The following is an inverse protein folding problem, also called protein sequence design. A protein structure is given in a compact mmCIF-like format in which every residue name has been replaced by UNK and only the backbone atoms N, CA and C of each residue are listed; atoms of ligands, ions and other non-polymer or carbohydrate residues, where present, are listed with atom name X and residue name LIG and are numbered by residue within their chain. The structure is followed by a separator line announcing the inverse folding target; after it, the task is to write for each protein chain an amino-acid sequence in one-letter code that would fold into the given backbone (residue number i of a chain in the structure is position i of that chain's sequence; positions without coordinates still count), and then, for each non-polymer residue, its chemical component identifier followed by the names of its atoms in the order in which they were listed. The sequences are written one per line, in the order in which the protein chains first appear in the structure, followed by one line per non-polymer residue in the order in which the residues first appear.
data_IF_744629578967
#
_entry.id   IF_744629578967
#
_cell.length_a   1.000
_cell.length_b   1.000
_cell.length_c   1.000
_cell.angle_alpha   90.00
_cell.angle_beta   90.00
_cell.angle_gamma   90.00
#
_symmetry.space_group_name_H-M   'P 1'
#
loop_
_entity.id
_entity.type
_entity.pdbx_description
1 polymer ?
#
# COMPACT_ATOMS: atom_id res chain seq x y z
N UNK A 1 19.36 -28.68 -38.81
CA UNK A 1 19.77 -27.85 -37.90
C UNK A 1 18.64 -27.82 -36.49
N UNK A 2 19.16 -28.46 -35.47
CA UNK A 2 18.33 -28.32 -33.80
C UNK A 2 18.29 -26.83 -33.82
N UNK A 3 17.11 -26.41 -33.90
CA UNK A 3 16.70 -24.88 -33.18
C UNK A 3 16.79 -25.23 -31.80
N UNK A 4 18.12 -24.54 -31.41
CA UNK A 4 18.21 -24.39 -29.61
C UNK A 4 17.26 -23.23 -29.18
N UNK A 5 16.39 -23.76 -28.71
CA UNK A 5 14.92 -23.47 -27.77
C UNK A 5 15.96 -22.35 -27.02
N UNK A 6 15.92 -21.25 -26.78
CA UNK A 6 16.18 -20.51 -25.80
C UNK A 6 15.40 -20.23 -24.50
N UNK A 7 15.95 -20.73 -23.34
CA UNK A 7 15.16 -21.14 -21.87
C UNK A 7 14.74 -19.78 -21.54
N UNK A 8 13.54 -19.46 -21.96
CA UNK A 8 12.61 -18.18 -21.90
C UNK A 8 12.03 -18.79 -20.02
N UNK A 9 12.60 -19.02 -19.34
CA UNK A 9 12.61 -18.93 -17.62
C UNK A 9 11.14 -17.87 -17.35
N UNK A 10 10.18 -18.36 -17.03
CA UNK A 10 9.03 -17.58 -16.53
C UNK A 10 9.62 -17.16 -15.45
N UNK A 11 9.21 -15.50 -15.82
CA UNK A 11 9.98 -14.62 -14.81
C UNK A 11 9.01 -15.07 -13.42
N UNK A 12 9.38 -15.49 -12.04
CA UNK A 12 8.15 -16.06 -11.12
C UNK A 12 8.01 -14.53 -10.48
N UNK A 13 6.20 -14.06 -10.40
CA UNK A 13 6.26 -13.08 -10.21
C UNK A 13 6.79 -12.72 -8.77
N UNK A 14 6.73 -11.84 -8.07
CA UNK A 14 6.66 -11.27 -6.82
C UNK A 14 5.87 -11.45 -5.69
N UNK A 15 5.39 -11.14 -4.73
CA UNK A 15 4.34 -11.04 -4.09
C UNK A 15 4.62 -9.35 -3.80
N UNK A 16 3.26 -8.77 -3.74
CA UNK A 16 3.08 -7.28 -3.76
C UNK A 16 1.83 -7.73 -2.48
N UNK A 17 2.33 -7.31 -1.60
CA UNK A 17 1.32 -7.04 -0.18
C UNK A 17 0.45 -6.05 -0.09
N UNK A 18 -0.60 -5.67 -0.34
CA UNK A 18 -1.59 -4.60 -0.24
C UNK A 18 -2.27 -4.70 0.94
N UNK A 19 -2.39 -3.75 1.94
CA UNK A 19 -3.10 -3.97 3.03
C UNK A 19 -4.20 -2.67 3.28
N UNK A 20 -5.66 -3.03 3.92
CA UNK A 20 -6.61 -2.13 4.14
C UNK A 20 -6.70 -2.17 5.34
N UNK A 21 -6.04 -0.79 6.07
CA UNK A 21 -6.85 -0.84 7.63
C UNK A 21 -7.66 0.40 7.94
N UNK A 22 -8.89 -0.35 7.95
CA UNK A 22 -10.57 0.48 7.88
C UNK A 22 -10.45 0.49 9.22
N UNK A 23 -10.29 2.09 9.67
CA UNK A 23 -11.72 2.42 11.31
C UNK A 23 -12.81 2.27 11.19
N UNK A 24 -13.42 1.53 11.82
CA UNK A 24 -14.56 0.82 11.79
C UNK A 24 -15.23 1.18 13.35
N UNK A 25 -14.59 2.73 14.29
CA UNK A 25 -14.83 2.95 15.15
C UNK A 25 -16.88 4.18 14.92
N UNK A 26 -17.67 3.95 16.29
CA UNK A 26 -18.48 4.49 15.68
C UNK A 26 -18.48 5.95 15.30
N UNK A 27 -17.38 6.94 15.56
CA UNK A 27 -17.00 7.80 14.60
C UNK A 27 -17.55 7.69 13.15
N UNK A 28 -17.33 6.69 12.20
CA UNK A 28 -17.35 6.26 10.85
C UNK A 28 -18.94 5.79 10.75
N UNK A 29 -19.61 5.98 11.73
CA UNK A 29 -20.83 5.18 11.62
C UNK A 29 -21.61 6.27 10.54
N UNK A 30 -22.42 5.63 9.64
CA UNK A 30 -23.48 6.44 8.22
C UNK A 30 -22.91 6.63 7.04
N UNK A 31 -22.77 7.89 6.90
CA UNK A 31 -22.09 8.13 5.48
C UNK A 31 -20.66 7.38 5.11
N UNK A 32 -19.95 7.66 5.64
CA UNK A 32 -18.43 7.60 6.03
C UNK A 32 -17.99 6.21 6.13
N UNK A 33 -18.30 5.46 6.81
CA UNK A 33 -18.21 3.68 6.24
C UNK A 33 -19.21 3.19 5.16
N UNK A 34 -20.35 3.89 5.13
CA UNK A 34 -21.26 3.42 3.83
C UNK A 34 -20.09 3.70 2.40
N UNK A 35 -19.55 4.59 2.63
CA UNK A 35 -18.62 5.25 1.41
C UNK A 35 -17.34 4.50 1.09
N UNK A 36 -16.65 4.08 2.44
CA UNK A 36 -15.66 3.26 2.58
C UNK A 36 -16.05 1.67 1.86
N UNK A 37 -16.82 1.36 1.93
CA UNK A 37 -17.51 0.01 1.76
C UNK A 37 -17.72 -0.10 -0.03
N UNK A 38 -18.54 1.27 -0.49
CA UNK A 38 -18.90 0.88 -1.69
C UNK A 38 -17.92 1.34 -2.51
N UNK A 39 -16.62 2.07 -2.12
CA UNK A 39 -15.85 3.01 -3.24
C UNK A 39 -14.70 1.79 -3.15
N UNK A 40 -14.34 0.70 -1.71
CA UNK A 40 -13.51 -0.30 -1.96
C UNK A 40 -13.94 -1.50 -2.79
N UNK A 41 -15.45 -1.34 -3.05
CA UNK A 41 -15.84 -2.57 -3.87
C UNK A 41 -16.07 -2.10 -5.26
N UNK A 42 -16.04 -0.68 -5.41
CA UNK A 42 -15.79 -0.37 -6.83
C UNK A 42 -14.89 -0.52 -7.42
N UNK A 43 -13.47 -0.03 -6.47
CA UNK A 43 -12.02 0.05 -7.33
C UNK A 43 -11.57 -1.61 -7.41
N UNK A 44 -11.88 -2.75 -7.22
CA UNK A 44 -11.32 -3.50 -7.20
C UNK A 44 -11.47 -4.15 -8.69
N UNK A 45 -12.31 -3.85 -9.69
CA UNK A 45 -12.01 -4.27 -10.58
C UNK A 45 -10.51 -3.52 -11.69
N UNK A 46 -10.70 -2.25 -10.80
CA UNK A 46 -9.90 -1.31 -11.30
C UNK A 46 -8.35 -1.84 -10.94
N UNK A 47 -7.97 -2.50 -9.56
CA UNK A 47 -7.30 -3.19 -9.25
C UNK A 47 -6.49 -4.32 -9.91
N UNK A 48 -7.87 -5.14 -10.26
CA UNK A 48 -7.00 -6.50 -11.07
C UNK A 48 -7.01 -5.75 -12.20
N UNK A 49 -7.78 -5.02 -12.90
CA UNK A 49 -6.91 -4.64 -14.54
C UNK A 49 -5.38 -4.12 -13.91
N UNK A 50 -5.18 -3.39 -13.35
CA UNK A 50 -3.82 -2.68 -12.66
C UNK A 50 -2.84 -3.91 -12.56
N UNK A 51 -3.21 -5.10 -11.79
CA UNK A 51 -2.54 -6.55 -11.66
C UNK A 51 -2.11 -6.78 -12.90
N UNK A 52 -2.96 -7.23 -13.94
CA UNK A 52 -2.70 -8.25 -15.13
C UNK A 52 -1.92 -7.29 -15.76
N UNK A 53 -1.92 -6.12 -15.88
CA UNK A 53 -0.90 -5.03 -16.86
C UNK A 53 0.71 -5.44 -16.07
N UNK A 54 0.56 -5.96 -14.95
CA UNK A 54 2.01 -5.94 -13.99
C UNK A 54 2.64 -7.58 -13.85
N UNK A 55 2.72 -8.20 -15.13
CA UNK A 55 3.60 -9.59 -14.76
C UNK A 55 4.16 -9.94 -13.70
N UNK A 56 5.06 -9.05 -13.65
CA UNK A 56 6.31 -9.36 -12.56
C UNK A 56 5.67 -9.15 -10.89
N UNK A 57 4.29 -8.72 -11.00
CA UNK A 57 4.08 -8.71 -9.57
C UNK A 57 2.94 -9.81 -8.85
N UNK A 58 2.24 -10.23 -7.76
CA UNK A 58 1.28 -10.83 -7.39
C UNK A 58 0.55 -10.16 -6.52
N UNK A 59 -0.56 -9.26 -6.79
CA UNK A 59 -0.90 -8.40 -6.00
C UNK A 59 -1.79 -9.27 -4.83
N UNK A 60 -1.20 -9.50 -3.58
CA UNK A 60 -2.00 -10.54 -2.61
C UNK A 60 -2.79 -8.97 -1.74
N UNK A 61 -3.76 -9.30 -1.75
CA UNK A 61 -5.29 -7.77 -0.98
C UNK A 61 -5.24 -8.86 0.67
N UNK A 62 -5.04 -8.15 1.62
CA UNK A 62 -5.04 -8.70 2.72
C UNK A 62 -6.27 -7.03 3.90
N UNK A 63 -7.44 -7.36 4.82
CA UNK A 63 -8.40 -6.20 5.03
C UNK A 63 -8.28 -6.41 6.92
N UNK A 64 -7.53 -5.39 7.36
CA UNK A 64 -7.94 -5.62 8.43
C UNK A 64 -9.11 -4.32 9.07
N UNK A 65 -9.88 -4.47 9.70
CA UNK A 65 -10.91 -3.85 10.39
C UNK A 65 -10.21 -3.46 12.10
N UNK A 66 -10.59 -2.12 13.02
CA UNK A 66 -10.53 -2.01 14.15
C UNK A 66 -11.41 -1.15 14.42
N UNK A 67 -12.26 -1.06 15.71
CA UNK A 67 -12.99 -0.83 16.43
C UNK A 67 -12.62 -0.97 18.32
N UNK A 68 -13.57 -1.75 18.68
CA UNK A 68 -13.36 -2.69 19.76
C UNK A 68 -11.77 -3.92 19.57
N UNK A 69 -10.81 -3.57 19.42
CA UNK A 69 -9.90 -4.22 19.20
C UNK A 69 -9.80 -3.88 17.86
N UNK A 70 -9.00 -5.17 17.64
CA UNK A 70 -8.41 -5.57 15.61
C UNK A 70 -8.46 -6.43 15.56
N UNK A 71 -8.90 -6.91 13.97
CA UNK A 71 -9.07 -8.06 13.35
C UNK A 71 -8.98 -8.15 12.26
N UNK A 72 -8.71 -9.05 11.63
CA UNK A 72 -8.30 -9.45 9.76
C UNK A 72 -9.50 -10.01 9.49
N UNK A 73 -10.17 -9.23 8.49
CA UNK A 73 -11.45 -9.49 7.85
C UNK A 73 -10.82 -10.87 7.15
N UNK A 74 -9.86 -10.74 6.38
CA UNK A 74 -9.55 -12.22 5.51
C UNK A 74 -8.60 -12.56 6.25
N UNK A 75 -8.90 -14.15 6.61
CA UNK A 75 -7.87 -14.91 7.37
C UNK A 75 -6.76 -14.61 6.92
N UNK A 76 -6.05 -15.08 5.51
CA UNK A 76 -4.97 -14.95 4.87
C UNK A 76 -4.74 -14.35 3.56
N UNK A 77 -4.04 -13.44 3.05
CA UNK A 77 -3.61 -12.73 1.92
C UNK A 77 -4.21 -12.91 0.79
N UNK A 78 -5.22 -12.84 0.21
CA UNK A 78 -5.76 -13.37 -1.14
C UNK A 78 -5.18 -12.52 -2.14
N UNK A 79 -5.18 -13.18 -3.17
CA UNK A 79 -4.58 -13.01 -4.98
C UNK A 79 -5.74 -12.02 -5.16
N UNK A 80 -5.53 -10.79 -5.69
CA UNK A 80 -6.36 -9.84 -6.15
C UNK A 80 -7.73 -9.84 -7.10
N UNK A 81 -7.69 -11.24 -7.87
CA UNK A 81 -8.44 -12.01 -9.20
C UNK A 81 -9.56 -13.18 -8.26
N UNK A 82 -9.38 -13.31 -7.04
CA UNK A 82 -10.31 -13.81 -5.96
C UNK A 82 -10.85 -12.79 -4.71
N UNK A 83 -9.85 -11.49 -4.74
CA UNK A 83 -10.58 -11.10 -3.81
C UNK A 83 -11.99 -10.22 -3.84
N UNK A 84 -12.84 -10.51 -2.73
CA UNK A 84 -14.05 -9.74 -2.84
C UNK A 84 -13.73 -9.33 -1.53
N UNK A 85 -14.85 -7.58 -1.47
CA UNK A 85 -15.31 -6.94 -0.52
C UNK A 85 -16.53 -7.21 0.33
N UNK A 86 -16.37 -7.93 1.83
CA UNK A 86 -17.68 -8.04 2.53
C UNK A 86 -17.45 -6.37 3.55
N UNK A 87 -19.14 -5.81 3.13
CA UNK A 87 -19.39 -4.66 4.00
C UNK A 87 -18.72 -4.53 5.51
N UNK A 88 -18.29 -3.64 6.05
CA UNK A 88 -17.99 -3.24 7.04
C UNK A 88 -19.00 -2.39 7.82
N UNK A 89 -19.02 -2.84 9.52
CA UNK A 89 -19.98 -2.00 10.23
C UNK A 89 -19.27 -0.93 11.06
N UNK A 90 -19.87 0.27 11.53
CA UNK A 90 -19.06 1.23 12.44
C UNK A 90 -19.51 0.94 13.64
N UNK A 91 -18.74 0.85 14.77
CA UNK A 91 -19.45 0.77 16.32
C UNK A 91 -18.00 0.53 17.06
N UNK A 92 -18.23 1.21 18.20
CA UNK A 92 -17.20 0.98 19.28
C UNK A 92 -16.24 2.35 19.34
N UNK A 93 -15.16 1.76 19.53
CA UNK A 93 -13.60 2.74 20.18
C UNK A 93 -12.88 2.32 18.82
N UNK A 94 -12.11 2.95 19.43
CA UNK A 94 -10.69 3.16 18.28
C UNK A 94 -9.58 2.71 18.83
N UNK A 95 -9.42 1.10 18.64
CA UNK A 95 -8.19 0.40 19.30
C UNK A 95 -6.98 0.24 18.00
N UNK A 96 -6.39 1.36 17.51
CA UNK A 96 -5.74 1.81 16.47
C UNK A 96 -4.29 1.24 16.74
N UNK A 97 -4.12 1.23 18.13
CA UNK A 97 -2.57 0.50 18.68
C UNK A 97 -3.05 -0.89 18.46
N UNK A 98 -3.66 -1.48 18.85
CA UNK A 98 -3.78 -3.24 18.20
C UNK A 98 -4.14 -3.44 16.95
N UNK A 99 -4.64 -2.32 16.10
CA UNK A 99 -4.39 -2.70 14.59
C UNK A 99 -2.63 -2.69 14.39
N UNK A 100 -2.35 -1.69 14.59
CA UNK A 100 -0.73 -1.46 14.25
C UNK A 100 0.17 -2.51 14.91
N UNK A 101 -0.44 -3.23 15.98
CA UNK A 101 -0.09 -4.68 16.90
C UNK A 101 0.16 -6.24 15.54
N UNK A 102 -1.73 -6.21 15.14
CA UNK A 102 -1.69 -7.31 14.07
C UNK A 102 -0.69 -6.98 12.87
N UNK A 103 -1.01 -5.64 12.61
CA UNK A 103 0.16 -5.67 11.03
C UNK A 103 1.71 -5.52 11.46
N UNK A 104 2.01 -5.63 12.63
CA UNK A 104 3.57 -5.67 12.98
C UNK A 104 4.17 -7.01 12.87
N UNK A 105 2.59 -8.11 13.64
CA UNK A 105 3.25 -9.58 13.82
C UNK A 105 2.69 -10.06 12.00
N UNK A 106 2.15 -9.53 11.12
CA UNK A 106 1.89 -9.68 9.43
C UNK A 106 3.39 -9.22 9.00
N UNK A 107 3.69 -8.36 9.56
CA UNK A 107 4.96 -7.71 8.19
C UNK A 107 6.17 -8.31 8.73
N UNK A 108 6.62 -9.43 9.60
CA UNK A 108 7.56 -10.44 10.48
C UNK A 108 7.74 -11.03 9.30
N UNK A 109 8.74 -11.52 9.58
CA UNK A 109 9.32 -12.75 8.72
C UNK A 109 9.52 -13.82 9.59
N UNK A 110 9.06 -15.28 9.74
CA UNK A 110 7.51 -15.32 8.74
C UNK A 110 6.50 -14.17 9.67
N UNK A 111 5.27 -13.85 8.87
CA UNK A 111 4.19 -14.48 7.65
C UNK A 111 5.30 -14.02 6.18
N UNK A 112 5.69 -12.38 6.39
CA UNK A 112 5.81 -11.78 4.99
C UNK A 112 6.92 -12.58 4.91
N UNK A 113 7.37 -12.93 3.04
CA UNK A 113 8.58 -13.44 2.60
C UNK A 113 9.67 -13.13 2.91
N UNK A 114 10.47 -13.72 2.50
CA UNK A 114 11.96 -12.63 2.24
C UNK A 114 12.54 -12.17 0.51
N UNK A 115 11.88 -12.15 -0.16
CA UNK A 115 11.60 -11.84 -1.44
C UNK A 115 10.42 -11.55 -1.70
N UNK A 116 10.17 -10.55 -1.34
CA UNK A 116 8.44 -9.44 -1.70
C UNK A 116 8.73 -8.04 -2.40
N UNK A 117 7.74 -7.98 -2.95
CA UNK A 117 8.21 -6.25 -3.04
C UNK A 117 7.46 -5.24 -2.28
N UNK A 118 8.09 -4.46 -1.77
CA UNK A 118 7.59 -3.18 -0.90
C UNK A 118 6.05 -3.29 -1.09
N UNK A 119 5.40 -3.39 0.54
CA UNK A 119 4.03 -3.41 0.49
C UNK A 119 3.72 -2.07 0.42
N UNK A 120 2.52 -2.18 0.18
CA UNK A 120 1.09 -1.32 0.14
C UNK A 120 0.55 -0.90 1.59
N UNK A 121 0.29 -0.02 2.32
CA UNK A 121 -0.47 -0.14 3.18
C UNK A 121 -1.52 1.27 3.31
N UNK A 122 -3.18 1.21 3.30
CA UNK A 122 -3.70 2.32 3.06
C UNK A 122 -4.25 2.11 4.87
N UNK A 123 -4.13 3.25 5.31
CA UNK A 123 -4.92 3.35 6.79
C UNK A 123 -6.00 4.30 6.36
N UNK A 124 -7.45 4.17 6.43
CA UNK A 124 -8.71 5.27 6.61
C UNK A 124 -8.76 5.57 7.97
N UNK A 125 -9.01 6.52 8.28
CA UNK A 125 -9.58 6.63 9.85
C UNK A 125 -9.66 8.05 9.90
N UNK A 126 -10.58 8.93 10.99
CA UNK A 126 -10.82 9.82 11.67
C UNK A 126 -9.45 10.15 12.47
N UNK A 127 -8.51 8.91 12.94
CA UNK A 127 -7.20 9.51 13.20
C UNK A 127 -7.32 9.73 14.36
N UNK A 128 -8.54 9.29 15.58
CA UNK A 128 -8.95 9.51 16.94
C UNK A 128 -8.82 8.28 17.54
N UNK A 129 -7.28 7.94 17.93
CA UNK A 129 -7.11 6.71 18.80
C UNK A 129 -7.38 6.71 20.74
N UNK A 130 -8.47 5.63 20.60
CA UNK A 130 -8.83 5.75 22.11
C UNK A 130 -7.66 4.70 22.71
N UNK A 131 -6.72 3.69 22.10
CA UNK A 131 -5.60 3.01 23.43
C UNK A 131 -4.17 3.94 22.61
N UNK A 132 -3.28 3.30 23.30
CA UNK A 132 -1.98 3.81 22.97
C UNK A 132 -1.18 3.28 21.33
N UNK A 133 -1.68 4.14 20.60
CA UNK A 133 -1.70 3.44 19.34
C UNK A 133 0.29 4.00 18.78
N UNK A 134 0.79 4.78 19.45
CA UNK A 134 2.20 5.01 19.56
C UNK A 134 2.81 3.58 19.86
N UNK A 135 2.64 2.98 21.13
CA UNK A 135 3.70 1.44 21.31
C UNK A 135 3.14 0.99 20.22
N UNK A 136 2.10 0.43 19.75
CA UNK A 136 1.55 -0.06 18.09
C UNK A 136 2.88 0.44 17.09
N UNK A 137 2.49 1.49 17.08
CA UNK A 137 3.31 2.34 15.22
C UNK A 137 5.10 2.11 16.08
N UNK A 138 5.36 2.24 17.31
CA UNK A 138 7.13 1.63 17.37
C UNK A 138 7.14 0.18 17.20
N UNK A 139 6.59 -0.30 17.30
CA UNK A 139 6.84 -1.49 17.31
C UNK A 139 6.62 -1.39 15.05
N UNK A 140 5.72 -1.32 14.91
CA UNK A 140 5.99 -1.35 13.33
C UNK A 140 7.37 -0.34 13.20
N UNK A 141 7.13 0.66 13.16
CA UNK A 141 8.76 1.15 12.78
C UNK A 141 9.61 0.41 12.89
N UNK A 142 10.08 -0.55 13.97
CA UNK A 142 11.17 -1.32 13.70
C UNK A 142 11.53 -2.47 12.64
N UNK A 143 10.30 -2.59 12.13
CA UNK A 143 10.63 -4.07 10.94
C UNK A 143 10.79 -3.34 9.65
N UNK A 144 11.87 -4.06 8.87
CA UNK A 144 12.00 -3.90 7.77
C UNK A 144 11.24 -3.19 6.91
N UNK A 145 10.13 -4.27 6.63
CA UNK A 145 9.13 -3.90 5.78
C UNK A 145 8.29 -3.13 6.52
N UNK A 146 7.72 -2.83 6.91
CA UNK A 146 7.34 -1.05 7.17
C UNK A 146 7.77 -0.15 6.72
N UNK A 147 9.26 -0.06 7.06
CA UNK A 147 10.06 0.98 6.63
C UNK A 147 10.28 1.16 5.37
N UNK A 148 9.88 -0.06 4.65
CA UNK A 148 10.07 0.07 2.80
C UNK A 148 8.72 0.30 2.18
N UNK A 149 7.92 0.14 2.80
CA UNK A 149 6.10 -0.19 2.90
C UNK A 149 6.01 1.54 2.53
N UNK A 150 4.94 1.23 1.16
CA UNK A 150 4.30 2.65 0.51
C UNK A 150 3.39 3.20 1.91
N UNK A 151 2.91 4.11 2.25
CA UNK A 151 2.01 4.18 3.64
C UNK A 151 1.22 5.48 2.87
N UNK A 152 -0.07 4.99 3.33
CA UNK A 152 -0.61 5.92 2.68
C UNK A 152 -1.68 6.07 3.76
N UNK A 153 -2.26 7.12 4.49
CA UNK A 153 -3.55 7.16 4.86
C UNK A 153 -4.40 8.30 4.58
N UNK A 154 -5.70 8.03 4.73
CA UNK A 154 -6.86 8.98 4.38
C UNK A 154 -7.70 9.12 5.66
N UNK A 155 -7.22 10.10 5.74
CA UNK A 155 -7.69 11.16 6.92
C UNK A 155 -9.31 11.29 6.50
N UNK A 156 -10.33 10.89 7.52
CA UNK A 156 -12.00 10.89 6.68
C UNK A 156 -12.40 12.10 8.31
N UNK A 157 -13.29 13.02 7.12
CA UNK A 157 -13.92 14.17 8.37
C UNK A 157 -13.08 15.23 8.39
N UNK A 158 -13.48 16.30 8.54
CA UNK A 158 -13.36 17.96 9.10
C UNK A 158 -12.44 17.88 10.88
N UNK A 159 -12.64 16.52 11.69
CA UNK A 159 -12.42 16.46 12.93
C UNK A 159 -11.40 14.93 13.24
N UNK A 160 -10.70 15.07 11.78
CA UNK A 160 -9.53 14.15 12.38
C UNK A 160 -8.66 14.55 12.85
N UNK A 161 -7.71 13.63 13.33
CA UNK A 161 -6.46 13.82 14.01
C UNK A 161 -4.94 13.44 12.78
N UNK A 162 -5.17 14.56 12.23
CA UNK A 162 -3.68 14.77 10.83
C UNK A 162 -2.19 14.48 11.52
N UNK A 163 -1.90 14.53 13.00
CA UNK A 163 -0.95 14.49 13.65
C UNK A 163 -0.67 12.81 13.58
N UNK A 164 -1.71 12.12 14.10
CA UNK A 164 -1.87 10.67 14.25
C UNK A 164 -1.38 10.02 12.79
N UNK A 165 -2.43 10.60 12.02
CA UNK A 165 -1.95 9.75 10.58
C UNK A 165 -0.98 10.05 9.90
N UNK A 166 0.31 11.18 10.20
CA UNK A 166 1.24 11.84 9.89
C UNK A 166 2.23 10.85 10.37
N UNK A 167 2.17 10.42 11.79
CA UNK A 167 2.94 9.78 12.65
C UNK A 167 3.36 7.95 12.04
N UNK A 168 1.76 8.05 11.31
CA UNK A 168 1.91 6.37 10.42
C UNK A 168 2.54 6.71 9.29
N UNK A 169 2.35 7.80 8.60
CA UNK A 169 2.73 7.76 6.95
C UNK A 169 4.62 8.21 7.29
N UNK A 170 4.50 9.17 8.14
CA UNK A 170 5.92 9.64 8.01
C UNK A 170 6.18 10.65 7.04
N UNK A 171 4.87 11.08 6.40
CA UNK A 171 5.06 12.13 5.96
C UNK A 171 3.73 12.80 5.70
N UNK A 172 3.98 14.30 5.28
CA UNK A 172 2.10 14.77 5.74
C UNK A 172 1.51 14.98 4.49
N UNK A 173 2.12 14.87 3.44
CA UNK A 173 1.77 14.78 1.82
C UNK A 173 1.22 13.36 1.66
N UNK A 174 1.72 12.47 2.52
CA UNK A 174 0.85 11.14 2.31
C UNK A 174 -0.64 10.86 3.05
N UNK A 175 -0.84 11.70 4.02
CA UNK A 175 -2.04 12.69 4.60
C UNK A 175 -3.16 12.57 3.83
N UNK A 176 -4.49 12.14 3.20
CA UNK A 176 -4.89 12.57 2.05
C UNK A 176 -6.05 12.86 2.78
N UNK A 177 -6.62 14.27 3.10
CA UNK A 177 -8.24 14.61 3.69
C UNK A 177 -9.17 14.37 2.48
N UNK A 178 -10.18 13.70 3.36
CA UNK A 178 -11.78 13.42 2.57
C UNK A 178 -12.67 14.17 3.64
N UNK A 179 -13.54 15.33 3.47
CA UNK A 179 -14.32 15.80 3.87
C UNK A 179 -15.48 15.30 3.68
N UNK A 180 -15.57 14.34 2.32
CA UNK A 180 -17.21 14.32 1.87
C UNK A 180 -16.99 13.00 0.76
N UNK A 181 -18.00 12.59 0.58
CA UNK A 181 -18.14 10.72 0.26
C UNK A 181 -17.45 11.10 -1.15
N UNK A 182 -16.95 12.33 -1.92
CA UNK A 182 -16.78 12.17 -3.77
C UNK A 182 -15.06 12.42 -3.49
N UNK A 183 -14.52 13.03 -2.30
CA UNK A 183 -13.43 13.05 -1.56
C UNK A 183 -13.00 12.01 -1.66
N UNK A 184 -13.89 11.18 -0.58
CA UNK A 184 -13.11 9.94 -0.38
C UNK A 184 -13.10 8.90 -1.09
N UNK A 185 -13.62 8.59 -2.04
CA UNK A 185 -13.88 7.81 -3.01
C UNK A 185 -12.68 8.26 -3.97
N UNK A 186 -12.48 9.30 -4.17
CA UNK A 186 -11.26 9.72 -5.47
C UNK A 186 -9.94 9.08 -4.51
N UNK A 187 -9.99 9.67 -3.18
CA UNK A 187 -8.58 9.21 -2.56
C UNK A 187 -8.38 7.91 -2.22
N UNK A 188 -9.51 6.96 -2.10
CA UNK A 188 -9.48 5.74 -1.76
C UNK A 188 -8.87 5.00 -3.49
N UNK A 189 -9.63 5.36 -4.43
CA UNK A 189 -9.57 5.04 -5.99
C UNK A 189 -7.88 5.47 -6.44
N UNK A 190 -7.38 6.40 -6.05
CA UNK A 190 -5.79 6.66 -6.16
C UNK A 190 -4.92 6.11 -5.36
N UNK A 191 -5.48 5.42 -4.01
CA UNK A 191 -4.15 5.05 -3.37
C UNK A 191 -4.91 3.47 -3.68
N UNK A 192 -5.68 3.11 -3.96
CA UNK A 192 -5.53 1.37 -4.29
C UNK A 192 -4.87 1.36 -5.93
N UNK A 193 -4.34 2.48 -6.60
CA UNK A 193 -3.91 1.99 -8.26
C UNK A 193 -2.83 2.71 -8.47
N UNK A 194 -2.28 3.65 -8.08
CA UNK A 194 -1.07 4.55 -7.87
C UNK A 194 0.14 3.75 -7.29
N UNK A 195 -0.60 3.33 -5.71
CA UNK A 195 0.46 2.99 -4.75
C UNK A 195 1.32 1.41 -5.43
N UNK A 196 0.21 0.82 -6.16
CA UNK A 196 0.19 -0.35 -6.36
C UNK A 196 1.52 -0.41 -7.65
N UNK A 197 1.09 0.31 -8.31
CA UNK A 197 2.19 0.52 -9.43
C UNK A 197 3.48 1.12 -9.24
N UNK A 198 3.78 1.95 -8.33
CA UNK A 198 5.20 2.66 -7.83
C UNK A 198 5.43 1.31 -6.92
N UNK A 199 5.38 0.12 -6.13
CA UNK A 199 5.73 -0.75 -5.38
C UNK A 199 6.12 -1.73 -6.67
N UNK A 200 6.09 -2.06 -7.85
CA UNK A 200 5.50 -2.65 -8.66
C UNK A 200 6.49 -2.03 -10.10
N UNK A 201 7.60 -1.79 -9.95
CA UNK A 201 8.51 -0.77 -11.48
C UNK A 201 8.24 -1.99 -12.88
N UNK A 202 7.51 -0.95 -13.35
CA UNK A 202 7.47 -2.00 -15.02
C UNK A 202 8.97 -2.13 -15.19
N UNK A 203 9.12 -3.07 -16.21
CA UNK A 203 10.31 -3.44 -16.73
C UNK A 203 9.98 -2.31 -18.26
N UNK A 204 10.67 -1.38 -18.00
CA UNK A 204 11.18 -0.27 -19.16
C UNK A 204 12.55 -0.91 -19.89
N UNK A 205 11.94 -1.45 -21.19
CA UNK A 205 13.11 -1.74 -21.94
C UNK A 205 13.92 -1.34 -21.87
N UNK A 206 14.98 -1.97 -21.37
CA UNK A 206 16.74 -1.41 -21.85
C UNK A 206 16.73 -1.02 -23.04
N UNK A 207 16.77 0.35 -23.22
CA UNK A 207 17.17 0.99 -24.46
C UNK A 207 18.98 0.01 -24.78
N UNK A 208 18.94 0.17 -25.96
CA UNK A 208 19.80 -0.50 -26.95
C UNK A 208 21.54 0.11 -26.09
N UNK A 209 22.54 -1.05 -25.87
CA UNK A 209 23.91 -0.46 -25.77
C UNK A 209 23.80 0.33 -26.95
N UNK A 210 24.95 1.58 -26.63
CA UNK A 210 25.23 2.41 -27.28
C UNK A 210 26.67 1.40 -28.32
N UNK A 211 26.75 1.50 -29.37
CA UNK A 211 27.88 1.01 -30.37
C UNK A 211 29.29 0.56 -29.65
N UNK A 212 29.90 -0.50 -29.47
CA UNK A 212 31.60 -0.78 -28.94
C UNK A 212 32.10 0.24 -29.67
N UNK A 213 32.48 0.74 -28.90
CA UNK A 213 33.83 2.00 -29.37
C UNK A 213 34.42 3.02 -27.93
N UNK A 214 34.67 2.90 -27.02
CA UNK A 214 35.76 3.60 -26.22
C UNK A 214 35.29 2.82 -24.84
N UNK A 215 36.42 1.71 -24.28
CA UNK A 215 37.23 1.59 -23.03
C UNK A 215 38.33 2.41 -22.57
N UNK A 216 38.31 3.29 -21.42
CA UNK A 216 39.89 3.20 -20.74
C UNK A 216 40.17 2.38 -20.13
N UNK A 217 41.72 1.91 -20.30
CA UNK A 217 41.68 0.47 -19.39
C UNK A 217 42.05 1.28 -17.67
N UNK A 218 42.13 0.93 -17.07
CA UNK A 218 42.65 0.64 -15.71
C UNK A 218 41.66 0.12 -14.85
N UNK A 219 41.93 -1.05 -13.87
CA UNK A 219 41.58 -1.17 -12.56
C UNK A 219 41.15 -2.45 -11.78
N UNK A 220 42.24 -3.77 -11.63
CA UNK A 220 41.74 -5.06 -10.98
C UNK A 220 40.72 -5.49 -10.59
N UNK A 221 40.34 -6.40 -11.12
CA UNK A 221 39.56 -7.43 -10.99
C UNK A 221 39.42 -8.03 -9.13
N UNK A 222 38.23 -7.97 -8.64
CA UNK A 222 37.49 -9.00 -8.00
C UNK A 222 36.32 -9.79 -8.51
N UNK A 223 37.01 -11.34 -9.04
CA UNK A 223 35.38 -11.84 -9.67
C UNK A 223 34.65 -12.75 -8.26
N UNK A 224 34.59 -12.17 -7.33
CA UNK A 224 33.74 -12.57 -6.21
C UNK A 224 32.96 -11.24 -5.63
N UNK A 225 32.44 -10.06 -6.18
CA UNK A 225 31.99 -9.06 -5.99
C UNK A 225 30.08 -9.40 -6.18
N UNK A 226 29.49 -9.42 -5.73
CA UNK A 226 28.24 -9.91 -5.31
C UNK A 226 27.24 -8.66 -6.11
N UNK A 227 26.44 -8.68 -7.08
CA UNK A 227 25.99 -8.21 -7.61
C UNK A 227 24.73 -8.11 -7.62
N UNK A 228 24.79 -7.80 -5.99
CA UNK A 228 23.36 -7.01 -5.76
C UNK A 228 23.97 -6.26 -4.61
N UNK A 229 23.83 -5.25 -4.81
CA UNK A 229 23.82 -3.46 -4.23
C UNK A 229 22.56 -3.03 -5.05
N UNK A 230 21.53 -3.38 -5.09
CA UNK A 230 20.40 -3.35 -5.29
C UNK A 230 20.26 -1.89 -4.48
N UNK A 231 20.43 -0.77 -5.60
CA UNK A 231 20.06 0.70 -5.01
C UNK A 231 18.84 1.22 -3.87
N UNK A 232 19.62 1.42 -3.00
CA UNK A 232 18.81 1.73 -1.95
C UNK A 232 17.94 3.34 -2.45
N UNK A 233 17.17 3.55 -3.99
CA UNK A 233 16.72 4.98 -4.03
C UNK A 233 15.45 4.61 -3.44
N UNK A 234 14.85 5.62 -2.45
CA UNK A 234 13.52 5.95 -2.13
C UNK A 234 12.95 5.66 -2.99
N UNK A 235 11.86 4.68 -3.08
CA UNK A 235 10.39 4.85 -3.31
C UNK A 235 9.91 6.23 -3.19
N UNK A 236 10.17 6.98 -4.87
CA UNK A 236 9.26 8.04 -4.83
C UNK A 236 7.47 7.63 -5.47
N UNK A 237 6.60 8.08 -4.71
CA UNK A 237 5.86 8.25 -5.17
C UNK A 237 5.49 9.66 -6.29
N UNK A 238 4.57 9.11 -7.20
CA UNK A 238 4.30 10.43 -8.19
C UNK A 238 3.01 11.18 -7.59
N UNK A 239 3.77 11.68 -6.92
CA UNK A 239 2.92 12.88 -5.96
C UNK A 239 1.75 13.82 -6.82
N UNK A 240 2.27 14.20 -8.58
CA UNK A 240 1.62 15.03 -9.21
C UNK A 240 -0.13 14.83 -9.48
N UNK A 241 -0.41 13.54 -8.88
CA UNK A 241 -1.85 13.23 -9.93
C UNK A 241 -2.81 13.06 -8.12
N UNK A 242 -2.00 13.51 -6.99
CA UNK A 242 -2.96 13.72 -5.99
C UNK A 242 -4.22 14.20 -6.21
N UNK A 243 -5.63 13.78 -5.98
CA UNK A 243 -6.54 14.32 -6.47
C UNK A 243 -6.69 15.86 -4.53
N UNK A 244 -6.62 16.95 -5.22
CA UNK A 244 -7.08 18.03 -4.88
C UNK A 244 -8.18 18.07 -4.03
N UNK A 245 -7.95 18.13 -2.36
CA UNK A 245 -9.91 17.98 -1.89
C UNK A 245 -10.40 19.09 -1.79
N UNK A 246 -9.64 20.07 -2.88
CA UNK A 246 -10.88 21.50 -2.95
C UNK A 246 -11.70 21.53 -4.48
N UNK A 247 -11.15 20.67 -4.79
CA UNK A 247 -11.38 20.30 -6.26
C UNK A 247 -12.84 19.71 -6.28
N UNK A 248 -13.56 19.44 -5.06
CA UNK A 248 -14.49 19.18 -4.72
C UNK A 248 -15.86 20.03 -4.27
N UNK A 249 -16.84 19.80 -5.37
CA UNK A 249 -18.23 20.87 -4.81
C UNK A 249 -18.28 20.63 -2.85
N UNK A 250 -19.02 21.83 -2.55
CA UNK A 250 -19.12 21.71 -1.05
C UNK A 250 -19.99 21.09 -0.64
N UNK A 251 -20.96 20.45 -1.56
CA UNK A 251 -21.83 19.55 -1.35
C UNK A 251 -21.75 18.65 -0.13
N UNK A 252 -22.86 18.66 1.51
CA UNK A 252 -22.66 17.40 1.99
C UNK A 252 -21.18 17.41 2.46
N UNK A 253 -20.51 18.11 3.51
CA UNK A 253 -19.52 17.99 4.47
C UNK A 253 -20.20 17.21 5.72
N UNK A 254 -19.14 16.07 5.90
CA UNK A 254 -19.36 15.27 7.33
C UNK A 254 -18.72 16.07 8.66
#
# INVERSE_FOLDING_TARGET
MQELGRPGGILASRPLHFFWMVDCSGSMYGDKIGTVNNTIQTCIPEMKSAAENNPNAQLLVRTLSFSNGATWVTGEPIPIEDYAWDDLEASGVTDMGKAFELLAAQLSIPPMPERALPPVIVLLSDGQPTDNYQAGLDKLKKLPWFRKAVRIAISIGQDADDEVLTDFTNNRELVLQANNAAALAKMIKWASTTASMVSAPSSKPMLALPPAGSIPAGGADDPFADPVSGSNAPLILDMSNIPNPDDFDEGAVW
#
